data_IF_704314847057
#
_entry.id   IF_704314847057
#
_cell.length_a   1.000
_cell.length_b   1.000
_cell.length_c   1.000
_cell.angle_alpha   90.00
_cell.angle_beta   90.00
_cell.angle_gamma   90.00
#
_symmetry.space_group_name_H-M   'P 1'
#
loop_
_entity.id
_entity.type
_entity.pdbx_description
1 polymer ?
#
# COMPACT_ATOMS: atom_id res chain seq x y z
N UNK A 1 15.22 -2.47 -16.12
CA UNK A 1 14.67 -3.76 -16.44
C UNK A 1 13.30 -3.73 -16.56
N UNK A 2 12.54 -4.45 -17.40
CA UNK A 2 11.16 -4.67 -17.20
C UNK A 2 10.79 -6.01 -16.92
N UNK A 3 9.20 -5.90 -16.37
CA UNK A 3 9.06 -7.22 -15.51
C UNK A 3 8.13 -7.60 -16.50
N UNK A 4 7.92 -8.88 -17.06
CA UNK A 4 6.87 -9.68 -17.47
C UNK A 4 5.83 -9.60 -17.32
N UNK A 5 4.57 -8.56 -16.93
CA UNK A 5 3.12 -8.43 -16.32
C UNK A 5 2.71 -6.92 -17.48
N UNK A 6 1.56 -7.63 -17.15
CA UNK A 6 0.71 -6.40 -17.95
C UNK A 6 0.29 -6.23 -16.66
N UNK A 7 -0.59 -6.98 -15.86
CA UNK A 7 -0.73 -6.15 -14.74
C UNK A 7 0.05 -5.17 -13.38
N UNK A 8 0.24 -4.41 -13.08
CA UNK A 8 0.78 -3.38 -12.34
C UNK A 8 1.15 -3.93 -11.15
N UNK A 9 0.31 -4.44 -10.43
CA UNK A 9 0.60 -5.17 -9.13
C UNK A 9 0.55 -6.41 -8.98
N UNK A 10 0.78 -7.05 -10.13
CA UNK A 10 1.53 -8.61 -10.27
C UNK A 10 2.98 -8.11 -9.94
N UNK A 11 4.00 -7.04 -10.21
CA UNK A 11 5.05 -6.40 -9.91
C UNK A 11 5.75 -7.26 -8.26
N UNK A 12 4.92 -7.12 -7.87
CA UNK A 12 5.40 -7.27 -6.35
C UNK A 12 5.81 -9.06 -5.69
N UNK A 13 5.40 -9.65 -7.35
CA UNK A 13 5.19 -11.16 -6.89
C UNK A 13 7.02 -11.53 -7.19
N UNK A 14 7.49 -10.42 -8.49
CA UNK A 14 8.77 -10.38 -8.78
C UNK A 14 10.35 -10.14 -8.14
N UNK A 15 9.71 -9.12 -7.11
CA UNK A 15 10.75 -9.37 -5.84
C UNK A 15 11.02 -9.77 -4.80
N UNK A 16 9.97 -10.54 -4.72
CA UNK A 16 9.77 -11.62 -3.48
C UNK A 16 10.08 -10.74 -1.92
N UNK A 17 9.75 -9.75 -2.02
CA UNK A 17 9.66 -9.13 -0.67
C UNK A 17 8.55 -9.39 0.00
N UNK A 18 8.57 -9.45 1.45
CA UNK A 18 7.30 -10.53 2.05
C UNK A 18 7.66 -11.52 3.01
N UNK A 19 6.81 -11.56 3.99
CA UNK A 19 6.93 -12.73 4.79
C UNK A 19 8.01 -12.72 6.20
N UNK A 20 8.46 -11.76 6.13
CA UNK A 20 8.57 -11.67 7.76
C UNK A 20 8.16 -10.10 8.48
N UNK A 21 8.28 -9.96 9.52
CA UNK A 21 7.99 -9.23 10.40
C UNK A 21 6.34 -8.75 10.26
N UNK A 22 5.53 -9.79 9.89
CA UNK A 22 4.32 -9.89 9.58
C UNK A 22 3.83 -8.75 8.12
N UNK A 23 4.93 -8.50 7.34
CA UNK A 23 4.63 -8.32 5.69
C UNK A 23 3.78 -9.63 5.30
N UNK A 24 2.68 -9.06 4.36
CA UNK A 24 2.03 -10.01 4.07
C UNK A 24 2.79 -11.16 3.09
N UNK A 25 2.47 -12.36 2.62
CA UNK A 25 3.47 -12.98 1.52
C UNK A 25 3.14 -12.22 0.32
N UNK A 26 4.14 -12.90 -0.71
CA UNK A 26 3.59 -12.02 -1.88
C UNK A 26 2.70 -12.59 -2.65
N UNK A 27 2.07 -13.43 -2.16
CA UNK A 27 0.77 -13.54 -3.06
C UNK A 27 -0.11 -13.01 -2.64
N UNK A 28 -0.81 -12.56 -0.92
CA UNK A 28 -1.12 -11.98 -0.40
C UNK A 28 -1.25 -10.38 -0.60
N UNK A 29 0.34 -9.67 -0.65
CA UNK A 29 0.61 -8.55 -0.93
C UNK A 29 -0.20 -7.87 -2.80
N UNK A 30 0.16 -9.04 -3.48
CA UNK A 30 -0.66 -8.28 -4.94
C UNK A 30 -1.67 -8.68 -5.08
N UNK A 31 -2.81 -9.62 -4.09
CA UNK A 31 -4.30 -9.79 -3.68
C UNK A 31 -4.69 -8.33 -3.06
N UNK A 32 -4.17 -7.85 -2.07
CA UNK A 32 -4.42 -6.49 -2.15
C UNK A 32 -4.02 -5.56 -3.33
N UNK A 33 -2.61 -5.15 -4.10
CA UNK A 33 -2.21 -4.23 -4.28
C UNK A 33 -3.75 -4.53 -5.54
N UNK A 34 -3.91 -5.28 -6.07
CA UNK A 34 -5.47 -6.13 -7.19
C UNK A 34 -6.27 -4.98 -6.84
N UNK A 35 -6.99 -5.40 -5.69
CA UNK A 35 -7.76 -4.77 -5.00
C UNK A 35 -7.73 -3.23 -4.76
N UNK A 36 -6.39 -2.45 -4.76
CA UNK A 36 -6.54 -1.15 -4.31
C UNK A 36 -6.44 -0.60 -5.84
N UNK A 37 -5.66 -1.44 -6.79
CA UNK A 37 -6.11 -1.06 -8.36
C UNK A 37 -6.98 -0.61 -8.58
N UNK A 38 -7.88 -1.67 -8.84
CA UNK A 38 -9.46 -2.13 -9.36
C UNK A 38 -10.26 -0.74 -8.73
N UNK A 39 -10.22 -0.01 -6.91
CA UNK A 39 -10.36 1.12 -7.06
C UNK A 39 -10.39 2.16 -6.90
N UNK A 40 -8.62 2.46 -7.05
CA UNK A 40 -8.28 3.56 -6.76
C UNK A 40 -7.23 3.64 -7.96
N UNK A 41 -6.71 2.63 -8.90
CA UNK A 41 -5.88 2.91 -9.52
C UNK A 41 -4.56 2.74 -8.87
N UNK A 42 -4.11 2.63 -8.02
CA UNK A 42 -2.98 2.16 -6.89
C UNK A 42 -2.09 1.13 -7.95
N UNK A 43 -1.09 1.62 -7.99
CA UNK A 43 0.50 0.89 -8.91
C UNK A 43 1.31 0.85 -7.86
N UNK A 44 1.99 -0.21 -7.55
CA UNK A 44 3.63 -0.43 -6.59
C UNK A 44 4.19 0.69 -7.66
N UNK A 45 5.22 1.48 -7.17
CA UNK A 45 6.18 2.53 -7.52
C UNK A 45 7.24 2.49 -7.13
N UNK A 46 7.53 2.22 -5.98
CA UNK A 46 8.70 1.75 -5.38
C UNK A 46 8.66 0.21 -4.48
N UNK A 47 9.38 -0.42 -4.12
CA UNK A 47 9.86 -1.53 -3.75
C UNK A 47 11.20 -1.72 -3.14
N UNK A 48 11.48 -2.03 -1.84
CA UNK A 48 12.68 -1.91 -1.43
C UNK A 48 13.12 -3.44 -0.55
N UNK A 49 13.63 -3.44 0.16
CA UNK A 49 13.78 -4.89 0.98
C UNK A 49 12.69 -4.57 2.17
N UNK A 50 11.93 -3.30 2.73
CA UNK A 50 11.31 -3.49 3.67
C UNK A 50 10.46 -2.61 3.06
N UNK A 51 9.79 -1.81 2.40
CA UNK A 51 9.16 -0.56 1.95
C UNK A 51 8.76 -0.92 0.76
N UNK A 52 7.49 -0.46 0.56
CA UNK A 52 6.40 -0.44 -0.66
C UNK A 52 5.62 0.96 -0.59
N UNK A 53 5.98 1.67 -2.12
CA UNK A 53 5.19 2.81 -1.99
C UNK A 53 4.15 2.76 -3.27
N UNK A 54 3.29 3.00 -3.32
CA UNK A 54 2.14 3.20 -4.53
C UNK A 54 2.12 4.73 -5.03
N UNK A 55 2.25 4.36 -6.59
CA UNK A 55 1.05 5.85 -6.54
C UNK A 55 -0.51 5.26 -6.79
N UNK A 56 -1.09 6.44 -7.00
CA UNK A 56 -2.33 6.14 -7.28
C UNK A 56 -2.94 7.66 -7.91
N UNK A 57 -3.88 6.36 -8.96
CA UNK A 57 -4.40 7.67 -9.50
C UNK A 57 -5.61 8.34 -9.44
N UNK A 58 -6.62 7.87 -8.98
CA UNK A 58 -7.53 8.13 -8.02
C UNK A 58 -7.66 8.16 -6.76
N UNK A 59 -7.22 8.72 -6.30
CA UNK A 59 -7.28 9.20 -4.78
C UNK A 59 -8.49 9.39 -4.00
N UNK A 60 -9.15 9.21 -2.96
CA UNK A 60 -9.79 9.50 -2.04
C UNK A 60 -10.26 10.92 -2.00
N UNK A 61 -11.51 11.15 -2.16
CA UNK A 61 -12.23 12.69 -2.64
C UNK A 61 -12.56 13.27 -1.34
N UNK A 62 -12.84 12.26 -0.36
CA UNK A 62 -13.77 12.29 1.16
C UNK A 62 -12.25 12.16 2.10
N UNK A 63 -12.94 12.41 3.15
CA UNK A 63 -12.37 12.08 4.55
C UNK A 63 -13.03 11.22 4.98
N UNK A 64 -14.17 10.85 5.29
CA UNK A 64 -14.67 9.55 5.18
C UNK A 64 -14.05 8.31 4.71
N UNK A 65 -14.08 8.48 3.31
CA UNK A 65 -13.58 7.30 1.99
C UNK A 65 -11.79 7.26 2.80
N UNK A 66 -11.00 8.27 2.96
CA UNK A 66 -9.42 8.24 3.77
C UNK A 66 -9.36 7.34 5.03
N UNK A 67 -10.83 7.80 6.04
CA UNK A 67 -11.33 6.68 7.35
C UNK A 67 -11.14 5.68 7.44
N UNK A 68 -11.88 5.26 5.80
CA UNK A 68 -12.21 3.52 5.73
C UNK A 68 -10.92 3.11 5.22
N UNK A 69 -10.15 3.79 4.00
CA UNK A 69 -8.81 3.41 3.31
C UNK A 69 -7.65 3.22 4.95
N UNK A 70 -7.76 4.18 5.79
CA UNK A 70 -6.62 3.69 6.75
C UNK A 70 -6.82 2.60 7.51
N UNK A 71 -8.36 2.28 7.56
CA UNK A 71 -8.54 0.83 8.08
C UNK A 71 -7.58 -0.42 7.38
N UNK A 72 -8.01 -0.06 6.02
CA UNK A 72 -7.27 -1.10 4.76
C UNK A 72 -6.13 -1.00 5.31
N UNK A 73 -5.30 0.47 5.07
CA UNK A 73 -3.88 0.33 5.06
C UNK A 73 -3.55 -0.47 6.65
N UNK A 74 -4.09 0.10 7.59
CA UNK A 74 -3.35 -0.40 9.23
C UNK A 74 -3.53 -2.19 8.95
N UNK A 75 -4.37 -2.73 8.25
CA UNK A 75 -4.85 -3.99 8.20
C UNK A 75 -3.55 -4.76 7.42
N UNK A 76 -3.01 -4.18 6.58
CA UNK A 76 -1.84 -4.93 5.33
C UNK A 76 -1.13 -4.06 6.09
N UNK A 77 -0.72 -3.12 7.11
CA UNK A 77 0.83 -3.34 7.90
C UNK A 77 0.51 -1.88 8.83
N UNK A 78 0.68 -2.62 10.39
CA UNK A 78 -0.21 -1.72 11.51
C UNK A 78 1.39 -1.13 11.84
N UNK A 79 2.40 -1.29 11.23
CA UNK A 79 3.56 -0.52 11.69
C UNK A 79 3.45 1.48 11.20
N UNK A 80 2.70 1.12 9.87
CA UNK A 80 2.52 2.64 9.24
C UNK A 80 1.51 3.68 10.45
N UNK A 81 0.92 3.03 11.09
CA UNK A 81 0.35 3.72 12.53
C UNK A 81 1.41 3.66 13.42
N UNK A 82 1.91 2.38 14.26
CA UNK A 82 2.26 2.46 15.28
C UNK A 82 3.75 3.11 15.58
N UNK A 83 4.96 3.31 14.08
CA UNK A 83 5.65 3.29 13.66
C UNK A 83 5.99 4.40 12.78
N UNK A 84 4.96 4.68 12.10
CA UNK A 84 5.58 5.93 10.73
C UNK A 84 4.61 7.41 11.10
N UNK A 85 3.12 7.26 11.40
CA UNK A 85 1.84 8.32 11.28
C UNK A 85 1.32 8.47 12.92
N UNK A 86 1.86 7.43 14.26
CA UNK A 86 1.42 7.44 15.36
C UNK A 86 -0.06 7.42 15.79
N UNK A 87 -0.75 7.86 15.19
CA UNK A 87 -2.14 7.80 14.95
C UNK A 87 -3.07 7.50 13.89
N UNK A 88 -4.16 6.54 13.80
CA UNK A 88 -5.28 6.79 12.37
C UNK A 88 -5.54 7.76 12.39
N UNK A 89 -6.03 8.88 12.96
CA UNK A 89 -6.19 10.23 12.38
C UNK A 89 -5.05 10.98 11.34
N UNK A 90 -3.82 10.57 11.88
CA UNK A 90 -2.80 11.54 11.18
C UNK A 90 -2.48 10.35 9.69
N UNK A 91 -3.01 8.56 9.77
CA UNK A 91 -2.86 7.83 8.68
C UNK A 91 -3.94 8.72 8.01
N UNK A 92 -5.04 8.89 8.08
CA UNK A 92 -6.27 9.14 7.48
C UNK A 92 -6.18 10.88 6.88
N UNK A 93 -5.23 11.53 7.41
CA UNK A 93 -5.12 13.04 6.93
C UNK A 93 -4.35 12.66 5.73
N UNK A 94 -3.14 11.91 6.05
CA UNK A 94 -1.93 11.67 5.27
C UNK A 94 -2.36 10.62 3.75
N UNK A 95 -3.65 10.08 4.35
CA UNK A 95 -4.48 9.56 2.90
C UNK A 95 -5.08 10.13 2.18
N UNK A 96 -5.63 11.40 2.48
CA UNK A 96 -6.91 12.05 2.03
C UNK A 96 -6.87 13.35 1.09
N UNK A 97 -6.74 12.41 -0.51
CA UNK A 97 -6.39 13.34 -1.14
C UNK A 97 -4.92 12.94 -2.00
N UNK A 98 -3.98 12.26 -1.20
CA UNK A 98 -2.91 11.73 -1.51
C UNK A 98 -2.74 10.81 -2.53
N UNK A 99 -1.85 11.21 -3.53
CA UNK A 99 -1.80 10.44 -4.43
C UNK A 99 -0.81 9.14 -4.18
N UNK A 100 0.14 8.96 -3.37
CA UNK A 100 0.98 8.43 -2.78
C UNK A 100 0.66 7.87 -1.74
N UNK A 101 0.52 6.52 -1.60
CA UNK A 101 1.03 5.72 -0.21
C UNK A 101 2.34 5.29 -0.16
N UNK A 102 2.75 4.54 1.16
CA UNK A 102 3.86 4.56 1.77
C UNK A 102 3.90 3.12 2.99
N UNK A 103 4.06 2.40 3.11
CA UNK A 103 4.38 1.01 4.32
C UNK A 103 5.46 0.96 4.65
N UNK A 104 5.97 0.22 5.20
CA UNK A 104 7.36 0.01 5.86
C UNK A 104 6.96 -0.87 7.40
N UNK A 105 7.82 -2.28 7.31
CA UNK A 105 8.14 -3.18 8.00
C UNK A 105 9.36 -3.10 8.69
N UNK A 106 9.40 -3.07 10.13
CA UNK A 106 10.23 -3.31 10.71
C UNK A 106 11.56 -4.46 10.22
#
# INVERSE_FOLDING_TARGET
MKVPTKNPYEVLGYFGMGGYNDCPLPAEQIAVAKYWYEKHGAVPAVITYDEIEFYVEKPVQTFEEAKKLAVEHYAFCYDIVDQCYGTFEKLADGLYKNIQWYFWWD
#
